data_IF_685903857670
#
_entry.id   IF_685903857670
#
_cell.length_a   1.000
_cell.length_b   1.000
_cell.length_c   1.000
_cell.angle_alpha   90.00
_cell.angle_beta   90.00
_cell.angle_gamma   90.00
#
_symmetry.space_group_name_H-M   'P 1'
#
loop_
_entity.id
_entity.type
_entity.pdbx_description
1 polymer ?
#
# COMPACT_ATOMS: atom_id res chain seq x y z
N UNK A 1 -16.02 -37.94 20.19
CA UNK A 1 -17.00 -37.49 19.20
C UNK A 1 -15.85 -36.52 18.49
N UNK A 2 -15.74 -36.23 17.13
CA UNK A 2 -14.59 -35.27 16.59
C UNK A 2 -15.39 -34.00 16.85
N UNK A 3 -15.30 -32.57 17.45
CA UNK A 3 -16.11 -31.68 17.68
C UNK A 3 -15.09 -30.61 16.48
N UNK A 4 -15.83 -31.27 15.42
CA UNK A 4 -15.89 -30.04 14.43
C UNK A 4 -16.09 -28.70 14.53
N UNK A 5 -15.38 -27.82 15.07
CA UNK A 5 -15.23 -26.80 15.15
C UNK A 5 -14.91 -25.34 14.01
N UNK A 6 -16.00 -24.59 13.23
CA UNK A 6 -15.06 -23.56 12.52
C UNK A 6 -14.24 -22.60 13.24
N UNK A 7 -13.33 -22.77 12.11
CA UNK A 7 -12.12 -21.32 12.75
C UNK A 7 -13.14 -20.21 12.40
N UNK A 8 -13.35 -19.41 13.70
CA UNK A 8 -13.60 -18.44 13.68
C UNK A 8 -12.58 -17.68 14.07
N UNK A 9 -12.31 -16.12 12.63
CA UNK A 9 -11.44 -15.32 13.00
C UNK A 9 -12.08 -13.65 13.31
N UNK A 10 -10.92 -12.88 13.02
CA UNK A 10 -11.13 -11.85 13.60
C UNK A 10 -12.24 -10.92 12.38
N UNK A 11 -12.22 -10.72 11.33
CA UNK A 11 -13.32 -9.94 10.28
C UNK A 11 -14.81 -11.47 10.58
N UNK A 12 -14.85 -12.04 10.76
CA UNK A 12 -15.92 -13.18 11.11
C UNK A 12 -16.52 -12.52 12.00
N UNK A 13 -15.50 -12.44 13.40
CA UNK A 13 -16.10 -11.80 14.80
C UNK A 13 -16.44 -10.49 14.34
N UNK A 14 -15.91 -9.58 13.86
CA UNK A 14 -16.47 -8.39 13.59
C UNK A 14 -17.41 -7.97 12.92
N UNK A 15 -17.87 -9.24 12.13
CA UNK A 15 -19.20 -9.07 10.94
C UNK A 15 -20.14 -9.48 12.07
N UNK A 16 -20.06 -10.80 12.91
CA UNK A 16 -21.16 -11.10 14.23
C UNK A 16 -21.43 -9.75 14.95
N UNK A 17 -20.43 -9.02 15.40
CA UNK A 17 -20.46 -8.10 15.99
C UNK A 17 -21.28 -6.62 15.21
N UNK A 18 -21.24 -6.81 13.79
CA UNK A 18 -21.47 -5.44 13.10
C UNK A 18 -22.99 -5.77 12.82
N UNK A 19 -23.28 -6.94 12.63
CA UNK A 19 -24.17 -7.61 11.88
C UNK A 19 -25.74 -7.70 13.11
N UNK A 20 -24.88 -8.30 14.47
CA UNK A 20 -25.74 -8.28 15.61
C UNK A 20 -26.39 -6.51 15.52
N UNK A 21 -25.15 -5.46 15.67
CA UNK A 21 -25.73 -3.81 16.02
C UNK A 21 -26.65 -3.39 15.24
N UNK A 22 -26.47 -3.90 14.03
CA UNK A 22 -27.65 -3.29 12.46
C UNK A 22 -28.89 -4.19 12.63
N UNK A 23 -29.03 -5.01 13.60
CA UNK A 23 -30.18 -5.44 14.16
C UNK A 23 -30.59 -5.17 15.53
N UNK A 24 -30.12 -3.95 15.95
CA UNK A 24 -30.28 -3.39 17.50
C UNK A 24 -30.00 -4.65 18.67
N UNK A 25 -29.39 -5.41 18.58
CA UNK A 25 -29.90 -6.02 19.83
C UNK A 25 -28.40 -6.22 20.29
N UNK A 26 -28.91 -6.37 21.62
CA UNK A 26 -27.86 -6.04 23.27
C UNK A 26 -26.94 -7.69 22.97
N UNK A 27 -25.67 -7.86 23.45
CA UNK A 27 -25.16 -9.25 23.69
C UNK A 27 -26.26 -10.40 24.29
N UNK A 28 -26.88 -9.81 25.33
CA UNK A 28 -27.69 -10.60 25.82
C UNK A 28 -28.80 -11.28 25.37
N UNK A 29 -29.67 -10.36 24.67
CA UNK A 29 -30.71 -10.46 23.61
C UNK A 29 -30.02 -11.51 22.72
N UNK A 30 -28.93 -11.63 21.62
CA UNK A 30 -28.51 -12.03 20.83
C UNK A 30 -27.75 -13.51 21.10
N UNK A 31 -27.65 -13.88 22.48
CA UNK A 31 -27.30 -14.83 23.10
C UNK A 31 -28.41 -15.84 23.54
N UNK A 32 -29.67 -14.87 24.15
CA UNK A 32 -30.78 -15.70 24.53
C UNK A 32 -31.58 -15.93 23.14
N UNK A 33 -31.55 -15.14 22.15
CA UNK A 33 -32.45 -15.58 20.89
C UNK A 33 -31.32 -16.85 20.09
N UNK A 34 -30.32 -16.93 20.13
CA UNK A 34 -29.47 -17.99 20.08
C UNK A 34 -29.37 -19.10 21.06
N UNK A 35 -30.20 -18.98 21.80
CA UNK A 35 -29.75 -19.95 22.79
C UNK A 35 -28.28 -20.48 23.49
N UNK A 36 -27.70 -19.46 23.85
CA UNK A 36 -25.99 -19.31 24.50
C UNK A 36 -25.74 -18.70 25.15
N UNK A 37 -25.11 -18.70 26.12
CA UNK A 37 -24.29 -17.87 27.43
C UNK A 37 -24.27 -16.26 26.54
N UNK A 38 -24.15 -15.84 27.73
CA UNK A 38 -23.95 -13.93 26.96
C UNK A 38 -22.18 -14.27 26.83
N UNK A 39 -21.63 -14.66 27.88
CA UNK A 39 -20.51 -14.77 27.53
C UNK A 39 -19.77 -15.55 26.78
N UNK A 40 -20.47 -16.77 25.92
CA UNK A 40 -19.85 -17.25 24.78
C UNK A 40 -20.18 -16.51 23.85
N UNK A 41 -21.49 -15.74 23.58
CA UNK A 41 -21.82 -14.84 22.40
C UNK A 41 -20.34 -13.55 22.81
N UNK A 42 -19.97 -13.10 23.29
CA UNK A 42 -18.52 -12.43 23.54
C UNK A 42 -17.59 -13.02 23.35
N UNK A 43 -17.09 -13.79 23.36
CA UNK A 43 -15.86 -14.92 23.03
C UNK A 43 -16.25 -15.33 21.14
N UNK A 44 -17.35 -15.25 20.78
CA UNK A 44 -17.37 -15.77 19.26
C UNK A 44 -16.91 -14.13 18.54
N UNK A 45 -17.41 -13.14 19.23
CA UNK A 45 -17.26 -11.56 18.60
C UNK A 45 -15.91 -11.32 18.99
N UNK A 46 -14.81 -12.13 19.46
CA UNK A 46 -13.52 -11.92 20.11
C UNK A 46 -12.54 -12.73 19.58
N UNK A 47 -13.18 -13.39 18.13
CA UNK A 47 -12.57 -14.33 17.52
C UNK A 47 -12.42 -15.95 18.29
N UNK A 48 -13.01 -16.17 18.58
CA UNK A 48 -12.97 -17.47 19.23
C UNK A 48 -13.34 -18.47 18.52
N UNK A 49 -12.81 -19.37 18.59
CA UNK A 49 -13.27 -20.56 17.57
C UNK A 49 -14.76 -21.26 18.13
N UNK A 50 -15.75 -21.56 17.01
CA UNK A 50 -17.31 -21.75 17.40
C UNK A 50 -17.70 -23.15 16.79
N UNK A 51 -18.11 -24.14 17.96
CA UNK A 51 -18.74 -25.29 17.17
C UNK A 51 -19.85 -25.07 16.24
N UNK A 52 -19.78 -26.03 15.55
CA UNK A 52 -20.31 -26.07 14.06
C UNK A 52 -21.98 -26.52 14.58
N UNK A 53 -22.56 -26.70 15.70
CA UNK A 53 -24.03 -26.60 16.46
C UNK A 53 -24.37 -25.15 16.71
N UNK A 54 -23.50 -24.16 17.31
CA UNK A 54 -23.44 -23.28 17.70
C UNK A 54 -23.14 -22.13 16.83
N UNK A 55 -22.67 -22.33 15.49
CA UNK A 55 -22.67 -21.52 14.22
C UNK A 55 -24.00 -21.92 13.74
N UNK A 56 -24.71 -22.46 13.89
CA UNK A 56 -25.72 -22.52 13.13
C UNK A 56 -27.02 -21.59 13.34
N UNK A 57 -26.70 -21.67 15.00
CA UNK A 57 -27.31 -20.76 15.76
C UNK A 57 -27.19 -19.68 15.41
N UNK A 58 -25.81 -18.85 15.66
CA UNK A 58 -25.72 -17.55 15.38
C UNK A 58 -26.10 -17.42 14.06
N UNK A 59 -25.93 -17.84 12.86
CA UNK A 59 -26.33 -17.67 11.68
C UNK A 59 -28.03 -17.53 11.48
N UNK A 60 -28.77 -18.44 12.42
CA UNK A 60 -29.94 -18.48 12.58
C UNK A 60 -30.45 -16.82 13.22
N UNK A 61 -29.81 -16.53 14.17
CA UNK A 61 -30.04 -15.07 14.94
C UNK A 61 -29.72 -14.28 14.40
N UNK A 62 -28.92 -13.95 13.53
CA UNK A 62 -28.34 -12.78 12.26
C UNK A 62 -29.16 -12.81 11.20
N UNK A 63 -29.75 -13.68 11.22
CA UNK A 63 -30.69 -13.68 9.66
C UNK A 63 -29.89 -13.95 8.69
N UNK A 64 -28.51 -14.56 8.63
CA UNK A 64 -28.28 -15.11 7.46
C UNK A 64 -28.26 -16.82 7.07
N UNK A 65 -28.06 -16.50 5.69
CA UNK A 65 -28.35 -17.67 4.88
C UNK A 65 -26.77 -18.60 5.51
N UNK A 66 -26.28 -18.13 5.01
CA UNK A 66 -24.80 -18.73 5.74
C UNK A 66 -24.25 -17.52 6.12
N UNK A 67 -22.99 -17.85 6.30
CA UNK A 67 -21.93 -17.18 6.57
C UNK A 67 -20.92 -16.31 5.88
N UNK A 68 -21.22 -15.52 5.46
CA UNK A 68 -20.57 -14.48 3.98
C UNK A 68 -19.28 -14.70 3.74
N UNK A 69 -18.94 -15.62 2.98
CA UNK A 69 -17.55 -16.23 2.14
C UNK A 69 -16.56 -14.65 2.47
N UNK A 70 -16.70 -13.57 2.25
CA UNK A 70 -15.78 -12.63 2.40
C UNK A 70 -15.71 -12.56 3.80
N UNK A 71 -16.38 -13.46 4.67
CA UNK A 71 -15.66 -12.59 6.20
C UNK A 71 -15.25 -14.25 6.85
N UNK A 72 -15.21 -15.72 6.14
CA UNK A 72 -14.80 -16.35 6.10
C UNK A 72 -13.39 -16.71 5.62
N UNK A 73 -13.11 -16.01 4.15
CA UNK A 73 -11.73 -15.28 4.59
C UNK A 73 -11.67 -13.70 4.59
N UNK A 74 -10.79 -13.66 6.07
CA UNK A 74 -10.15 -12.61 5.62
C UNK A 74 -9.44 -12.43 4.46
N UNK A 75 -8.82 -10.92 3.89
CA UNK A 75 -7.82 -10.76 3.53
C UNK A 75 -6.54 -10.93 4.07
N UNK A 76 -6.19 -12.07 3.55
CA UNK A 76 -5.01 -12.77 4.32
C UNK A 76 -3.70 -12.29 3.33
N UNK A 77 -2.02 -12.46 4.34
CA UNK A 77 -1.19 -12.18 2.95
C UNK A 77 -1.04 -13.12 1.90
N UNK A 78 -1.34 -14.28 2.43
CA UNK A 78 -1.61 -15.04 0.80
C UNK A 78 -2.88 -14.58 -0.37
N UNK A 79 -4.17 -14.28 0.26
CA UNK A 79 -5.00 -13.57 -1.05
C UNK A 79 -4.55 -12.31 -1.49
N UNK A 80 -4.10 -11.35 -0.88
CA UNK A 80 -3.08 -10.74 -1.61
C UNK A 80 -2.37 -10.60 -2.52
N UNK A 81 -1.42 -12.06 -1.90
CA UNK A 81 -0.19 -12.04 -3.01
C UNK A 81 -0.73 -12.87 -4.29
N UNK A 82 -2.14 -13.61 -4.28
CA UNK A 82 -2.55 -14.01 -5.31
C UNK A 82 -3.01 -13.05 -6.51
N UNK A 83 -3.65 -11.97 -5.50
CA UNK A 83 -4.22 -10.79 -6.25
C UNK A 83 -3.13 -10.18 -7.03
N UNK A 84 -2.27 -9.51 -6.32
CA UNK A 84 -0.86 -8.85 -6.95
C UNK A 84 -0.15 -9.38 -7.68
N UNK A 85 0.21 -10.47 -7.54
CA UNK A 85 1.00 -11.56 -8.54
C UNK A 85 0.84 -11.38 -9.94
N UNK A 86 -0.75 -11.39 -10.35
CA UNK A 86 -1.07 -11.00 -11.84
C UNK A 86 -1.04 -9.73 -12.28
N UNK A 87 -0.73 -8.55 -11.31
CA UNK A 87 -0.58 -7.31 -11.42
C UNK A 87 0.76 -7.04 -12.46
N UNK A 88 0.42 -6.03 -13.32
CA UNK A 88 1.31 -6.18 -14.51
C UNK A 88 2.76 -5.54 -13.87
N UNK A 89 2.55 -5.04 -12.44
CA UNK A 89 4.11 -4.04 -12.56
C UNK A 89 4.43 -4.88 -11.29
N UNK A 90 3.92 -6.12 -10.87
CA UNK A 90 4.42 -7.00 -10.20
C UNK A 90 5.91 -7.19 -9.99
N UNK A 91 6.95 -7.47 -9.14
CA UNK A 91 8.01 -7.61 -9.22
C UNK A 91 8.77 -8.48 -8.45
N UNK A 92 9.19 -10.28 -8.85
CA UNK A 92 9.54 -11.27 -8.36
C UNK A 92 10.58 -10.67 -7.48
N UNK A 93 11.43 -10.17 -7.76
CA UNK A 93 12.61 -9.78 -7.17
C UNK A 93 12.52 -8.56 -5.97
N UNK A 94 11.63 -7.98 -6.15
CA UNK A 94 10.98 -6.87 -4.80
C UNK A 94 10.35 -8.29 -3.78
N UNK A 95 9.61 -8.45 -4.11
CA UNK A 95 8.93 -9.94 -3.22
C UNK A 95 10.01 -10.66 -2.65
N UNK A 96 10.77 -11.79 -3.25
CA UNK A 96 12.07 -12.41 -2.50
C UNK A 96 12.93 -11.31 -1.91
N UNK A 97 13.48 -10.21 -2.20
CA UNK A 97 14.44 -9.72 -1.46
C UNK A 97 13.71 -8.20 -0.54
N UNK A 98 12.38 -8.08 -0.24
CA UNK A 98 12.12 -7.14 0.32
C UNK A 98 10.52 -7.36 0.73
N UNK A 99 10.08 -8.40 0.30
CA UNK A 99 8.80 -9.29 0.76
C UNK A 99 7.50 -8.58 0.45
N UNK A 100 6.46 -9.26 0.79
CA UNK A 100 5.07 -9.01 0.00
C UNK A 100 4.93 -7.53 -0.38
N UNK A 101 5.06 -6.93 1.19
CA UNK A 101 4.69 -5.26 1.29
C UNK A 101 5.23 -4.44 0.20
N UNK A 102 6.51 -5.05 0.08
CA UNK A 102 7.65 -4.25 -1.25
C UNK A 102 6.87 -4.14 -2.89
N UNK A 103 6.91 -5.62 -2.82
CA UNK A 103 5.95 -5.87 -4.20
C UNK A 103 4.56 -5.55 -4.69
N UNK A 104 3.96 -5.19 -3.23
CA UNK A 104 2.43 -4.31 -3.66
C UNK A 104 2.99 -2.89 -3.25
N UNK A 105 3.41 -2.52 -2.95
CA UNK A 105 3.88 -1.06 -2.77
C UNK A 105 4.34 -0.48 -4.15
N UNK A 106 4.73 -1.09 -4.53
CA UNK A 106 5.84 -1.02 -5.90
C UNK A 106 4.63 -1.06 -7.00
N UNK A 107 3.41 -1.85 -7.17
CA UNK A 107 2.76 -2.29 -8.22
C UNK A 107 1.51 -1.26 -8.31
N UNK A 108 1.08 -1.05 -6.77
CA UNK A 108 0.07 0.29 -6.19
C UNK A 108 0.95 1.68 -6.41
N UNK A 109 1.76 2.15 -5.76
CA UNK A 109 2.18 3.67 -6.01
C UNK A 109 2.95 3.87 -7.22
N UNK A 110 3.49 2.81 -8.21
CA UNK A 110 3.62 2.95 -9.86
C UNK A 110 2.52 3.39 -10.17
N UNK A 111 1.16 2.55 -10.39
CA UNK A 111 0.44 3.13 -11.03
C UNK A 111 0.13 4.51 -10.53
N UNK A 112 -0.50 4.79 -9.35
CA UNK A 112 -0.74 6.07 -8.75
C UNK A 112 0.35 7.55 -9.41
N UNK A 113 1.18 7.31 -8.73
CA UNK A 113 2.09 8.36 -9.56
C UNK A 113 2.35 8.12 -11.48
N UNK A 114 2.35 7.31 -12.08
CA UNK A 114 2.09 7.04 -12.95
C UNK A 114 0.67 7.88 -13.78
N UNK A 115 -0.19 7.77 -13.25
CA UNK A 115 -1.41 8.52 -13.25
C UNK A 115 -1.27 10.26 -12.90
N UNK A 116 -0.43 10.60 -11.50
CA UNK A 116 -0.35 11.55 -11.42
C UNK A 116 0.38 12.25 -12.20
N UNK A 117 2.00 11.24 -12.67
CA UNK A 117 2.36 12.34 -13.81
C UNK A 117 1.93 12.30 -15.11
N UNK A 118 1.02 11.30 -15.62
CA UNK A 118 0.21 11.98 -16.82
C UNK A 118 -0.88 12.90 -17.12
N UNK A 119 -1.38 13.16 -15.91
CA UNK A 119 -2.46 14.29 -15.71
C UNK A 119 -1.68 15.28 -15.41
N UNK A 120 -0.54 15.39 -15.27
CA UNK A 120 -0.08 16.87 -15.00
C UNK A 120 0.89 17.11 -16.66
N UNK A 121 1.46 16.35 -17.25
CA UNK A 121 1.78 15.83 -18.35
C UNK A 121 0.80 16.32 -19.23
N UNK A 122 -0.17 16.23 -19.20
CA UNK A 122 -1.69 16.36 -20.16
C UNK A 122 -2.05 17.71 -19.47
N UNK A 123 -1.74 18.76 -19.01
CA UNK A 123 -2.05 19.88 -18.72
C UNK A 123 -0.92 20.90 -19.26
N UNK A 124 0.18 20.26 -18.77
CA UNK A 124 1.29 20.88 -19.73
C UNK A 124 1.02 21.59 -20.94
N UNK A 125 1.17 19.86 -21.46
CA UNK A 125 1.54 20.07 -22.73
C UNK A 125 0.37 21.36 -23.43
N UNK A 126 -0.26 22.01 -23.12
CA UNK A 126 -1.49 22.87 -23.52
C UNK A 126 -0.64 24.13 -22.85
N UNK A 127 0.36 24.24 -22.00
CA UNK A 127 0.80 25.53 -21.57
C UNK A 127 1.70 26.17 -22.19
N UNK A 128 2.05 27.26 -22.60
CA UNK A 128 3.65 27.87 -22.95
C UNK A 128 4.74 26.68 -22.28
N UNK A 129 6.07 26.80 -22.94
CA UNK A 129 6.81 26.69 -22.62
C UNK A 129 7.42 27.48 -21.19
N UNK A 130 7.72 26.51 -20.29
CA UNK A 130 8.06 27.38 -19.29
C UNK A 130 6.84 27.29 -17.84
N UNK A 131 6.19 26.88 -17.95
CA UNK A 131 5.23 26.45 -17.51
C UNK A 131 5.93 25.42 -16.86
N UNK A 132 5.55 25.11 -14.87
CA UNK A 132 5.48 24.63 -14.22
C UNK A 132 4.37 24.12 -13.07
N UNK A 133 4.62 22.39 -12.69
CA UNK A 133 3.31 21.79 -12.25
C UNK A 133 3.09 22.74 -11.15
N UNK A 134 3.64 23.92 -10.23
CA UNK A 134 3.26 24.89 -9.45
C UNK A 134 1.98 26.01 -10.02
N UNK A 135 2.49 25.86 -11.07
CA UNK A 135 1.19 26.73 -12.12
C UNK A 135 -0.24 26.39 -12.52
N UNK A 136 -0.27 24.94 -12.57
CA UNK A 136 -1.65 24.44 -12.67
C UNK A 136 -2.50 24.45 -11.60
N UNK A 137 -3.67 24.32 -12.35
CA UNK A 137 -4.65 23.96 -11.28
C UNK A 137 -4.72 23.21 -10.62
N UNK A 138 -4.71 22.24 -10.60
CA UNK A 138 -4.51 21.05 -9.45
C UNK A 138 -3.53 20.04 -10.19
N UNK A 139 -2.66 19.77 -9.35
CA UNK A 139 -1.30 18.66 -9.50
C UNK A 139 -1.14 17.69 -7.97
N UNK A 140 -2.35 16.66 -7.91
CA UNK A 140 -1.71 15.63 -7.27
C UNK A 140 0.27 15.54 -6.56
N UNK A 141 1.16 15.29 -7.58
CA UNK A 141 2.35 14.95 -7.54
C UNK A 141 2.99 16.50 -6.78
N UNK A 142 2.49 17.51 -7.44
CA UNK A 142 2.86 18.67 -7.03
C UNK A 142 3.32 18.78 -5.12
N UNK A 143 2.01 18.10 -4.55
CA UNK A 143 2.43 18.25 -2.80
C UNK A 143 3.43 17.12 -2.35
N UNK A 144 3.67 15.88 -3.42
CA UNK A 144 4.56 15.28 -3.14
C UNK A 144 6.05 15.22 -3.31
N UNK A 145 6.57 16.17 -4.16
CA UNK A 145 8.11 16.30 -4.97
C UNK A 145 8.11 17.75 -3.72
N UNK A 146 9.65 17.73 -3.76
CA UNK A 146 10.14 18.64 -2.68
C UNK A 146 9.97 20.02 -2.85
N UNK A 147 9.69 20.58 -1.94
CA UNK A 147 9.02 22.40 -2.51
C UNK A 147 10.16 23.16 -2.60
N UNK A 148 11.42 23.00 -2.80
CA UNK A 148 12.85 23.67 -2.48
C UNK A 148 12.81 23.64 -4.32
N UNK A 149 12.87 22.82 -4.98
CA UNK A 149 12.55 23.02 -6.41
C UNK A 149 11.31 22.60 -7.37
N UNK A 150 10.21 23.53 -6.60
CA UNK A 150 8.71 23.48 -7.26
C UNK A 150 8.54 24.14 -8.60
N UNK A 151 9.57 25.21 -8.62
CA UNK A 151 9.61 25.95 -10.05
C UNK A 151 10.32 24.94 -11.08
N UNK A 152 11.29 24.36 -11.21
CA UNK A 152 12.17 23.58 -11.98
C UNK A 152 11.63 22.12 -12.15
N UNK A 153 9.61 21.85 -11.99
CA UNK A 153 8.97 20.92 -12.23
C UNK A 153 8.56 21.27 -13.59
N UNK A 154 8.94 20.88 -14.35
CA UNK A 154 8.04 21.26 -15.71
C UNK A 154 7.86 20.08 -16.82
N UNK A 155 7.59 20.53 -17.90
CA UNK A 155 7.09 19.17 -18.53
C UNK A 155 8.40 18.43 -18.95
N UNK A 156 9.68 19.22 -18.49
CA UNK A 156 11.04 18.54 -19.44
C UNK A 156 10.93 17.22 -18.38
N UNK A 157 11.04 17.91 -16.85
CA UNK A 157 10.96 17.18 -16.04
C UNK A 157 9.96 16.23 -15.82
N UNK A 158 9.09 16.68 -15.89
CA UNK A 158 7.75 15.34 -15.88
C UNK A 158 7.71 14.25 -16.31
N UNK A 159 8.50 14.76 -18.05
CA UNK A 159 8.43 13.25 -19.16
C UNK A 159 9.54 13.14 -18.16
N UNK A 160 10.58 12.87 -17.96
CA UNK A 160 11.48 12.44 -17.01
C UNK A 160 11.48 11.45 -16.35
N UNK A 161 10.78 11.78 -15.52
CA UNK A 161 9.93 10.82 -14.02
C UNK A 161 8.99 10.38 -14.62
N UNK A 162 8.49 10.43 -15.64
CA UNK A 162 7.24 9.31 -16.48
C UNK A 162 8.21 8.42 -17.01
N UNK A 163 9.19 8.96 -17.73
CA UNK A 163 10.17 7.30 -18.40
C UNK A 163 10.50 6.64 -17.34
N UNK A 164 11.53 7.26 -15.99
CA UNK A 164 12.17 6.87 -15.29
C UNK A 164 10.81 5.85 -14.48
N UNK A 165 9.73 5.92 -14.27
CA UNK A 165 8.46 4.83 -13.70
C UNK A 165 8.54 3.85 -14.85
N UNK A 166 8.04 4.18 -15.53
CA UNK A 166 8.23 3.34 -17.06
C UNK A 166 9.26 2.22 -17.02
N UNK A 167 10.67 2.98 -16.74
CA UNK A 167 11.52 1.96 -16.70
C UNK A 167 11.68 1.16 -15.67
N UNK A 168 11.42 1.27 -14.61
CA UNK A 168 11.23 0.49 -13.16
C UNK A 168 9.85 -0.41 -13.50
N UNK A 169 8.92 -0.40 -14.37
CA UNK A 169 7.72 -0.92 -14.61
C UNK A 169 8.29 -2.34 -15.32
N UNK A 170 9.18 -1.93 -16.18
CA UNK A 170 9.85 -3.02 -17.45
C UNK A 170 10.98 -3.43 -16.42
N UNK A 171 11.70 -3.00 -15.68
CA UNK A 171 12.43 -3.73 -14.86
C UNK A 171 11.64 -4.91 -14.20
N UNK A 172 10.54 -4.90 -13.54
CA UNK A 172 10.30 -5.18 -12.64
C UNK A 172 9.45 -6.54 -13.46
N UNK A 173 8.74 -5.99 -14.30
CA UNK A 173 7.78 -7.44 -15.01
C UNK A 173 9.38 -8.07 -15.95
N UNK A 174 10.80 -7.37 -16.08
CA UNK A 174 11.59 -8.59 -16.46
C UNK A 174 12.36 -9.52 -14.92
N UNK A 175 11.98 -9.13 -14.21
CA UNK A 175 12.53 -9.91 -12.83
C UNK A 175 14.15 -9.41 -13.05
N UNK A 176 13.93 -8.02 -13.14
CA UNK A 176 15.34 -7.54 -12.89
C UNK A 176 15.62 -6.69 -11.48
N UNK A 177 16.46 -6.36 -11.18
CA UNK A 177 17.29 -6.01 -10.29
C UNK A 177 17.03 -4.40 -10.05
N UNK A 178 16.12 -3.59 -9.32
CA UNK A 178 15.50 -2.87 -9.15
C UNK A 178 17.10 -1.91 -8.26
N UNK A 179 17.98 -1.02 -9.22
CA UNK A 179 18.83 -0.53 -8.86
C UNK A 179 18.58 1.15 -9.43
N UNK A 180 18.74 2.21 -8.68
CA UNK A 180 18.68 3.90 -8.48
C UNK A 180 20.46 4.37 -8.79
N UNK A 181 20.47 4.56 -10.10
CA UNK A 181 21.61 5.00 -9.93
C UNK A 181 22.08 6.94 -10.28
N UNK A 182 20.84 7.42 -9.94
CA UNK A 182 20.54 9.08 -9.99
C UNK A 182 19.45 9.33 -8.52
N UNK A 183 19.47 10.87 -8.38
CA UNK A 183 18.42 10.96 -7.32
C UNK A 183 17.39 10.91 -7.87
N UNK A 184 16.97 11.29 -9.50
CA UNK A 184 15.62 11.00 -10.21
C UNK A 184 14.98 9.69 -9.58
N UNK A 185 15.69 8.72 -9.72
CA UNK A 185 15.60 7.25 -9.69
C UNK A 185 14.87 6.93 -8.05
N UNK A 186 16.13 7.47 -6.95
CA UNK A 186 15.65 7.33 -5.70
C UNK A 186 14.29 8.15 -5.98
N UNK A 187 14.53 9.64 -5.93
CA UNK A 187 13.03 10.24 -5.69
C UNK A 187 11.87 9.30 -6.32
N UNK A 188 11.85 8.83 -7.81
CA UNK A 188 10.64 8.08 -8.40
C UNK A 188 10.65 6.94 -7.22
N UNK A 189 11.23 6.01 -6.72
CA UNK A 189 11.03 4.55 -5.89
C UNK A 189 10.44 5.23 -4.85
N UNK A 190 10.72 6.63 -4.13
CA UNK A 190 10.45 6.86 -2.94
C UNK A 190 9.13 7.50 -2.91
N UNK A 191 8.18 8.36 -3.91
CA UNK A 191 6.87 8.70 -4.68
C UNK A 191 6.37 7.51 -4.24
N UNK A 192 6.99 6.10 -5.19
CA UNK A 192 5.88 5.21 -5.39
C UNK A 192 5.81 4.53 -3.74
N UNK A 193 6.61 4.61 -2.88
CA UNK A 193 6.37 3.92 -1.72
C UNK A 193 5.51 4.79 -0.57
N UNK A 194 6.10 6.02 -0.76
CA UNK A 194 5.36 6.95 0.32
C UNK A 194 3.71 7.12 -0.53
N UNK A 195 3.58 6.72 -1.54
CA UNK A 195 1.90 6.91 -2.23
C UNK A 195 0.82 5.89 -1.53
N UNK A 196 1.97 4.71 -2.31
CA UNK A 196 1.66 3.35 -1.73
C UNK A 196 0.89 3.33 -0.41
N UNK A 197 1.41 4.03 0.50
CA UNK A 197 1.60 3.53 1.86
C UNK A 197 -0.56 3.89 2.60
N UNK A 198 -1.16 5.04 2.23
CA UNK A 198 -2.06 5.17 2.18
C UNK A 198 -3.41 4.13 1.49
N UNK A 199 -3.06 3.97 0.46
CA UNK A 199 -3.72 2.06 0.38
C UNK A 199 -3.51 1.38 0.91
N UNK A 200 -1.84 0.41 1.07
CA UNK A 200 -1.60 -0.27 1.94
C UNK A 200 -2.10 -0.34 3.97
N UNK A 201 -2.23 0.77 4.08
CA UNK A 201 -2.60 0.72 5.42
C UNK A 201 -4.01 0.58 5.37
N UNK A 202 -5.08 1.23 4.31
CA UNK A 202 -6.58 0.28 4.20
C UNK A 202 -6.06 -1.00 3.92
N UNK A 203 -5.43 -1.22 2.65
CA UNK A 203 -5.49 -3.28 3.17
C UNK A 203 -5.02 -3.58 4.35
N UNK A 204 -4.21 -3.04 5.21
CA UNK A 204 -3.48 -3.89 6.72
C UNK A 204 -4.81 -4.06 7.68
N UNK A 205 -5.77 -2.94 7.35
CA UNK A 205 -6.95 -2.68 8.60
C UNK A 205 -7.54 -4.52 8.21
N UNK A 206 -7.77 -4.44 7.49
CA UNK A 206 -8.73 -5.95 6.84
C UNK A 206 -7.81 -7.37 7.27
N UNK A 207 -6.42 -7.27 7.73
CA UNK A 207 -5.39 -8.47 8.00
C UNK A 207 -6.06 -8.51 9.43
N UNK A 208 -5.40 -9.74 9.87
CA UNK A 208 -5.51 -9.90 11.50
C UNK A 208 -4.36 -9.36 12.20
N UNK A 209 -4.43 -9.23 13.54
CA UNK A 209 -2.98 -8.28 14.39
C UNK A 209 -2.09 -8.53 13.77
N UNK A 210 -1.50 -10.13 13.59
CA UNK A 210 -0.06 -10.33 13.26
C UNK A 210 0.20 -10.65 12.03
N UNK A 211 -0.62 -10.62 10.53
CA UNK A 211 -0.52 -9.89 9.45
C UNK A 211 -0.35 -8.98 9.03
N UNK A 212 -0.76 -7.96 10.69
CA UNK A 212 -0.72 -6.29 9.80
C UNK A 212 0.16 -6.24 10.24
N UNK A 213 0.92 -6.54 11.56
CA UNK A 213 2.37 -6.02 12.22
C UNK A 213 3.07 -6.47 11.16
N UNK A 214 3.01 -7.57 10.61
CA UNK A 214 4.21 -8.04 9.38
C UNK A 214 4.21 -7.25 8.26
N UNK A 215 2.82 -7.02 7.38
CA UNK A 215 2.92 -6.08 6.24
C UNK A 215 3.30 -4.61 6.49
N UNK A 216 2.98 -4.00 7.59
CA UNK A 216 3.12 -2.75 7.50
C UNK A 216 4.97 -2.51 7.72
N UNK A 217 4.97 -3.51 8.91
CA UNK A 217 6.56 -3.10 9.20
C UNK A 217 7.70 -3.45 7.92
N UNK A 218 7.36 -3.63 7.47
CA UNK A 218 7.91 -4.21 6.09
C UNK A 218 7.94 -3.20 4.79
N UNK A 219 7.34 -2.16 4.83
CA UNK A 219 7.01 -0.53 4.02
C UNK A 219 7.38 0.34 4.50
N UNK A 220 8.91 0.17 4.39
CA UNK A 220 10.07 0.73 3.64
C UNK A 220 11.06 0.90 3.31
N UNK A 221 10.89 -0.45 2.48
CA UNK A 221 11.33 -0.88 1.85
C UNK A 221 12.45 -0.62 0.82
N UNK A 222 12.33 0.62 -0.04
CA UNK A 222 13.25 1.64 -0.10
C UNK A 222 14.30 2.37 0.50
N UNK A 223 14.47 2.42 1.63
CA UNK A 223 15.66 2.83 2.69
C UNK A 223 16.68 1.85 2.69
N UNK A 224 16.17 0.02 2.56
CA UNK A 224 16.60 -0.83 2.57
C UNK A 224 17.02 -1.17 1.14
N UNK A 225 16.71 -0.57 0.16
CA UNK A 225 17.09 -0.88 -1.39
C UNK A 225 18.11 0.15 -1.96
N UNK A 226 18.05 1.39 -1.02
CA UNK A 226 19.36 2.25 -1.07
C UNK A 226 20.38 2.03 0.00
N UNK A 227 20.23 1.15 1.26
CA UNK A 227 21.19 1.14 1.96
C UNK A 227 21.38 2.68 2.97
N UNK A 228 20.80 3.39 3.07
CA UNK A 228 20.96 4.91 3.43
C UNK A 228 19.13 5.36 3.28
N UNK A 229 19.23 6.53 4.11
CA UNK A 229 18.02 7.68 3.97
C UNK A 229 18.17 8.62 3.32
N UNK A 230 19.32 8.98 2.28
CA UNK A 230 19.71 10.32 2.45
C UNK A 230 18.34 10.77 1.06
N UNK A 231 18.02 10.55 0.29
CA UNK A 231 16.60 11.13 -0.61
C UNK A 231 15.86 11.76 0.49
N UNK A 232 15.67 11.29 1.70
CA UNK A 232 14.29 11.28 2.46
C UNK A 232 15.49 13.03 3.20
N UNK A 233 16.37 12.35 3.65
CA UNK A 233 17.16 13.71 4.69
C UNK A 233 17.61 14.31 3.77
N UNK A 234 17.72 15.01 2.92
CA UNK A 234 18.29 15.55 1.71
C UNK A 234 17.01 16.47 1.18
N UNK A 235 15.66 15.94 0.49
CA UNK A 235 15.01 16.31 0.13
C UNK A 235 13.70 16.85 1.09
N UNK A 236 13.73 15.99 1.90
CA UNK A 236 12.51 15.97 2.55
C UNK A 236 12.15 16.80 4.10
N UNK A 237 13.43 17.17 4.14
CA UNK A 237 14.18 17.53 6.01
C UNK A 237 14.46 18.91 5.73
N UNK A 238 14.25 19.40 7.10
CA UNK A 238 14.08 21.24 7.40
C UNK A 238 15.18 21.90 6.47
N UNK A 239 16.47 21.93 5.46
CA UNK A 239 17.58 22.10 5.27
C UNK A 239 17.32 22.42 3.99
N UNK A 240 17.81 24.14 3.68
CA UNK A 240 18.02 24.12 2.18
C UNK A 240 19.30 23.73 1.42
N UNK A 241 19.00 22.75 0.11
CA UNK A 241 20.06 22.04 -0.25
C UNK A 241 20.66 22.97 -1.42
N UNK A 242 22.09 23.47 -0.85
CA UNK A 242 22.72 24.27 -2.56
C UNK A 242 23.59 23.27 -3.24
N UNK A 243 23.72 24.41 -4.26
CA UNK A 243 24.01 23.83 -5.50
C UNK A 243 25.03 22.67 -5.64
N UNK A 244 26.49 22.74 -4.84
CA UNK A 244 27.46 21.87 -4.31
C UNK A 244 26.43 20.17 -3.77
N UNK A 245 25.61 20.26 -3.54
CA UNK A 245 24.59 19.24 -2.97
C UNK A 245 24.93 17.98 -4.08
N UNK A 246 24.94 16.81 -3.74
CA UNK A 246 24.96 15.68 -5.15
C UNK A 246 23.03 15.76 -5.20
N UNK A 247 22.28 16.15 -4.20
CA UNK A 247 21.00 16.28 -4.45
C UNK A 247 20.02 17.63 -4.57
N UNK A 248 21.15 18.00 -4.93
CA UNK A 248 20.25 19.79 -5.62
C UNK A 248 19.48 19.22 -6.93
N UNK A 249 18.80 19.82 -7.38
CA UNK A 249 17.87 19.35 -8.56
C UNK A 249 18.45 19.54 -10.09
N UNK A 250 19.80 19.91 -10.08
CA UNK A 250 20.67 20.26 -11.11
C UNK A 250 21.52 19.19 -10.81
N UNK A 251 21.02 18.38 -10.48
CA UNK A 251 22.37 16.72 -10.38
C UNK A 251 21.62 15.87 -10.50
N UNK A 252 19.82 15.80 -10.55
CA UNK A 252 18.90 14.90 -10.38
C UNK A 252 18.95 13.67 -11.73
N UNK A 253 19.70 14.39 -12.77
CA UNK A 253 19.57 13.74 -13.64
C UNK A 253 21.08 12.71 -14.18
N UNK A 254 22.10 13.14 -13.27
CA UNK A 254 23.28 12.52 -13.17
C UNK A 254 23.51 11.47 -12.71
N UNK A 255 23.94 10.18 -13.39
CA UNK A 255 24.33 9.15 -12.90
C UNK A 255 25.55 9.44 -11.86
N UNK A 256 24.97 8.91 -10.39
CA UNK A 256 26.25 9.23 -9.73
C UNK A 256 26.53 7.84 -8.65
N UNK A 257 25.05 7.08 -8.32
CA UNK A 257 25.34 6.14 -7.50
C UNK A 257 25.33 4.85 -8.43
N UNK A 258 25.66 3.51 -7.42
CA UNK A 258 26.20 1.99 -8.33
C UNK A 258 27.10 2.38 -9.40
N UNK A 259 27.51 3.07 -9.52
CA UNK A 259 28.30 3.14 -10.82
C UNK A 259 29.11 1.76 -11.07
N UNK A 260 29.09 1.15 -11.62
CA UNK A 260 30.31 0.15 -12.03
C UNK A 260 31.49 0.52 -12.49
N UNK A 261 32.51 0.62 -11.44
CA UNK A 261 33.77 1.08 -12.30
C UNK A 261 34.31 0.30 -13.42
N UNK A 262 34.33 1.35 -14.58
CA UNK A 262 34.38 0.81 -16.03
C UNK A 262 36.19 0.25 -15.56
#
# INVERSE_FOLDING_TARGET
MPKTSFENNQNTAKAIRQRRLELNLTIEEAAKKAGIGTKTWSRYEAGNPIRKDKLNMIIKTLKWREIPEEFQSGHSLTTLLGEYKEHEAWSDYLYQNFGLAAAISFAIGSDLISDFVADDLRELAEKPKGTHIGELGTSFISSLLPEQFLMEYDYEFMYHLSKTIQGFRQKAKADTPLIAHSVLEELCLYLIMEESTILMEDMAEQLSEEEQEEFMYSNTWIFDLFDDMDVYTFLYSDFCINRDNPYHFCHWLDNQFYMDSQ
#
